data_IF_598603198052
#
_entry.id   IF_598603198052
#
_cell.length_a   1.000
_cell.length_b   1.000
_cell.length_c   1.000
_cell.angle_alpha   90.00
_cell.angle_beta   90.00
_cell.angle_gamma   90.00
#
_symmetry.space_group_name_H-M   'P 1'
#
loop_
_entity.id
_entity.type
_entity.pdbx_description
1 polymer ?
#
# COMPACT_ATOMS: atom_id res chain seq x y z
N UNK A 1 10.52 -28.13 1.84
CA UNK A 1 10.54 -26.86 3.00
C UNK A 1 9.65 -26.26 1.94
N UNK A 2 8.80 -25.03 2.99
CA UNK A 2 8.31 -24.13 1.93
C UNK A 2 9.15 -22.99 1.80
N UNK A 3 9.54 -22.54 0.77
CA UNK A 3 10.52 -21.17 0.51
C UNK A 3 9.85 -19.66 0.08
N UNK A 4 9.65 -18.88 0.25
CA UNK A 4 8.83 -17.53 -0.39
C UNK A 4 8.94 -17.36 -1.84
N UNK A 5 9.76 -18.20 -2.60
CA UNK A 5 9.62 -17.80 -4.16
C UNK A 5 8.57 -19.56 -4.23
N UNK A 6 7.85 -20.60 -3.93
CA UNK A 6 7.27 -21.47 -3.82
C UNK A 6 5.67 -21.02 -3.33
N UNK A 7 5.63 -20.65 -2.33
CA UNK A 7 4.41 -19.78 -1.73
C UNK A 7 4.27 -18.25 -2.41
N UNK A 8 5.01 -17.50 -3.15
CA UNK A 8 4.93 -16.48 -3.57
C UNK A 8 4.11 -17.40 -5.25
N UNK A 9 4.66 -18.22 -5.83
CA UNK A 9 4.14 -18.91 -6.93
C UNK A 9 2.65 -19.79 -6.85
N UNK A 10 2.15 -20.10 -6.27
CA UNK A 10 0.96 -20.73 -5.46
C UNK A 10 0.00 -19.17 -5.16
N UNK A 11 0.53 -18.40 -4.50
CA UNK A 11 -0.63 -17.31 -4.48
C UNK A 11 -1.09 -17.07 -6.16
N UNK A 12 0.45 -16.72 -6.81
CA UNK A 12 0.13 -16.38 -8.42
C UNK A 12 -0.61 -16.75 -9.29
N UNK A 13 -0.61 -18.24 -9.10
CA UNK A 13 -0.89 -19.52 -9.27
C UNK A 13 -2.47 -19.99 -9.05
N UNK A 14 -2.92 -18.72 -7.77
CA UNK A 14 -4.12 -18.76 -7.64
C UNK A 14 -5.26 -17.62 -8.25
N UNK A 15 -4.37 -16.86 -7.85
CA UNK A 15 -4.86 -15.68 -8.56
C UNK A 15 -5.51 -15.64 -9.73
N UNK A 16 -4.39 -16.16 -10.57
CA UNK A 16 -4.31 -16.52 -12.17
C UNK A 16 -6.24 -17.51 -12.68
N UNK A 17 -6.17 -18.89 -11.82
CA UNK A 17 -6.99 -19.53 -11.64
C UNK A 17 -8.78 -18.89 -11.62
N UNK A 18 -8.16 -17.91 -10.23
CA UNK A 18 -9.64 -17.34 -10.33
C UNK A 18 -9.67 -16.45 -10.77
N UNK A 19 -9.15 -15.35 -11.66
CA UNK A 19 -9.81 -14.24 -12.37
C UNK A 19 -10.13 -15.06 -13.80
N UNK A 20 -8.97 -16.16 -13.92
CA UNK A 20 -10.35 -16.66 -15.34
C UNK A 20 -11.59 -17.51 -14.81
N UNK A 21 -11.63 -18.03 -13.80
CA UNK A 21 -12.40 -18.35 -13.47
C UNK A 21 -14.03 -17.92 -13.46
N UNK A 22 -13.33 -16.20 -13.54
CA UNK A 22 -14.68 -15.18 -13.84
C UNK A 22 -14.62 -14.05 -14.80
N UNK A 23 -14.30 -14.76 -15.78
CA UNK A 23 -13.54 -14.16 -17.26
C UNK A 23 -12.96 -12.53 -17.09
N UNK A 24 -11.86 -12.85 -15.99
CA UNK A 24 -11.14 -11.37 -16.04
C UNK A 24 -9.54 -11.83 -16.14
N UNK A 25 -8.67 -10.89 -17.12
CA UNK A 25 -7.36 -11.54 -17.15
C UNK A 25 -6.89 -11.02 -15.55
N UNK A 26 -5.53 -11.75 -15.76
CA UNK A 26 -4.91 -12.37 -14.40
C UNK A 26 -3.70 -10.70 -13.95
N UNK A 27 -4.00 -10.72 -14.64
CA UNK A 27 -2.89 -9.23 -15.10
C UNK A 27 -3.73 -7.62 -14.59
N UNK A 28 -5.29 -7.76 -14.29
CA UNK A 28 -5.86 -6.95 -14.17
C UNK A 28 -5.95 -6.94 -12.32
N UNK A 29 -5.55 -7.95 -11.29
CA UNK A 29 -4.89 -8.26 -10.15
C UNK A 29 -3.72 -8.06 -10.05
N UNK A 30 -3.56 -7.02 -9.09
CA UNK A 30 -1.97 -6.48 -9.00
C UNK A 30 -2.02 -7.49 -7.09
N UNK A 31 -0.60 -8.22 -7.53
CA UNK A 31 -0.40 -8.73 -5.82
C UNK A 31 0.74 -8.04 -5.10
N UNK A 32 0.42 -7.33 -3.96
CA UNK A 32 0.62 -6.83 -3.29
C UNK A 32 1.41 -7.71 -1.91
N UNK A 33 2.46 -7.94 -1.46
CA UNK A 33 2.80 -8.55 -0.16
C UNK A 33 3.13 -7.52 0.81
N UNK A 34 2.22 -7.80 1.74
CA UNK A 34 2.58 -6.88 3.15
C UNK A 34 3.73 -7.72 3.76
N UNK A 35 4.78 -7.00 4.13
CA UNK A 35 6.34 -7.19 4.15
C UNK A 35 6.59 -6.88 5.95
N UNK A 36 5.45 -6.40 6.80
CA UNK A 36 5.48 -5.62 8.36
C UNK A 36 5.89 -6.96 8.59
N UNK A 37 6.78 -6.86 9.92
CA UNK A 37 7.26 -8.08 10.93
C UNK A 37 8.39 -8.66 10.33
N UNK A 38 8.38 -8.39 9.01
CA UNK A 38 9.37 -9.33 8.27
C UNK A 38 10.90 -8.56 7.84
N UNK A 39 12.03 -8.98 8.73
CA UNK A 39 13.53 -8.30 7.90
C UNK A 39 13.49 -7.95 6.26
N UNK A 40 14.58 -6.94 6.47
CA UNK A 40 15.32 -6.83 4.95
C UNK A 40 15.25 -8.21 3.68
N UNK A 41 15.80 -9.09 4.56
CA UNK A 41 16.35 -10.15 3.93
C UNK A 41 15.31 -10.54 3.46
N UNK A 42 14.09 -11.10 4.48
CA UNK A 42 12.81 -11.45 3.70
C UNK A 42 12.56 -10.81 2.38
N UNK A 43 12.17 -9.42 2.44
CA UNK A 43 12.27 -9.07 1.49
C UNK A 43 12.50 -8.85 0.13
N UNK A 44 14.31 -8.75 0.11
CA UNK A 44 15.26 -9.04 -0.59
C UNK A 44 14.98 -11.06 -1.14
N UNK A 45 14.72 -11.33 -0.47
CA UNK A 45 14.20 -13.13 -0.95
C UNK A 45 12.91 -12.93 -2.16
N UNK A 46 11.70 -12.38 -1.31
CA UNK A 46 10.45 -12.02 -2.31
C UNK A 46 10.65 -11.66 -3.75
N UNK A 47 11.77 -10.53 -3.71
CA UNK A 47 11.92 -9.55 -4.93
C UNK A 47 12.81 -10.44 -5.56
N UNK A 48 13.91 -11.01 -5.05
CA UNK A 48 14.46 -12.24 -6.01
C UNK A 48 13.65 -13.62 -6.76
N UNK A 49 12.66 -13.52 -6.32
CA UNK A 49 11.47 -14.30 -6.65
C UNK A 49 10.60 -13.58 -7.83
N UNK A 50 10.59 -12.54 -8.03
CA UNK A 50 9.98 -11.53 -8.76
C UNK A 50 9.15 -11.05 -8.06
N UNK A 51 8.74 -10.36 -7.04
CA UNK A 51 8.02 -9.10 -5.86
C UNK A 51 8.26 -8.16 -6.56
N UNK A 52 7.62 -7.24 -6.89
CA UNK A 52 8.32 -5.90 -6.77
C UNK A 52 7.82 -5.21 -6.19
N UNK A 53 6.06 -5.43 -5.63
CA UNK A 53 5.03 -4.20 -5.02
C UNK A 53 5.55 -5.07 -3.35
N UNK A 54 5.42 -3.81 -2.29
CA UNK A 54 5.37 -4.50 -0.91
C UNK A 54 4.81 -3.45 -0.45
N UNK A 55 3.91 -4.26 0.72
CA UNK A 55 2.56 -2.98 1.88
C UNK A 55 3.65 -3.45 2.98
N UNK A 56 3.69 -1.86 3.94
CA UNK A 56 4.33 -1.95 4.97
C UNK A 56 2.89 -0.74 6.00
N UNK A 57 2.96 -1.19 7.41
CA UNK A 57 2.01 -1.52 8.05
C UNK A 57 2.48 -0.25 9.20
N UNK A 58 3.74 -0.06 9.67
CA UNK A 58 4.11 0.58 10.48
C UNK A 58 5.34 1.38 9.95
N UNK A 59 5.65 2.82 9.89
CA UNK A 59 6.48 3.69 8.83
C UNK A 59 7.38 3.62 10.01
N UNK A 60 8.26 3.23 10.93
CA UNK A 60 9.24 3.11 11.62
C UNK A 60 10.36 1.94 10.83
N UNK A 61 9.28 0.76 10.83
CA UNK A 61 9.39 -0.44 10.17
C UNK A 61 9.94 -0.10 8.67
N UNK A 62 9.52 0.17 8.17
CA UNK A 62 9.62 0.70 6.62
C UNK A 62 10.93 1.43 6.28
N UNK A 63 10.87 2.72 7.24
CA UNK A 63 12.15 3.51 7.04
C UNK A 63 13.71 2.95 7.43
N UNK A 64 13.36 1.79 8.31
CA UNK A 64 14.54 1.02 8.46
C UNK A 64 14.87 0.36 7.78
N UNK A 65 13.83 -0.74 6.81
CA UNK A 65 13.89 -1.43 5.55
C UNK A 65 14.80 -1.04 4.24
N UNK A 66 13.68 0.56 4.23
CA UNK A 66 14.20 1.11 2.90
C UNK A 66 15.57 1.44 2.44
N UNK A 67 16.01 1.93 3.22
CA UNK A 67 17.71 1.87 3.53
C UNK A 67 18.38 0.95 2.29
N UNK A 68 18.26 -0.44 3.47
CA UNK A 68 18.80 -1.65 3.58
C UNK A 68 17.96 -2.35 1.75
N UNK A 69 17.44 -1.97 1.30
CA UNK A 69 16.83 -2.60 -0.24
C UNK A 69 17.16 -1.38 -1.12
N UNK A 70 17.62 -0.28 -0.78
CA UNK A 70 17.90 0.89 -1.90
C UNK A 70 18.38 0.20 -3.12
N UNK A 71 18.93 -0.70 -3.59
CA UNK A 71 19.73 -1.05 -4.53
C UNK A 71 18.32 -2.26 -5.47
N UNK A 72 17.28 -2.37 -4.66
CA UNK A 72 16.08 -2.61 -5.48
C UNK A 72 15.09 -1.68 -5.27
N UNK A 73 14.71 -2.17 -7.19
CA UNK A 73 13.24 -1.08 -7.93
C UNK A 73 12.03 -1.79 -6.81
N UNK A 74 12.35 -1.46 -5.84
CA UNK A 74 11.08 -1.57 -4.85
C UNK A 74 9.50 -0.88 -5.10
N UNK A 75 8.56 -0.30 -5.05
CA UNK A 75 7.00 -0.21 -5.38
C UNK A 75 6.73 -0.64 -4.29
N UNK A 76 6.96 0.75 -2.84
CA UNK A 76 6.47 0.74 -1.30
C UNK A 76 4.92 1.44 -1.34
N UNK A 77 4.20 0.71 -0.89
CA UNK A 77 3.21 1.02 -0.18
C UNK A 77 2.70 0.97 0.94
N UNK A 78 2.20 2.25 1.61
CA UNK A 78 1.69 2.19 2.86
C UNK A 78 0.30 1.97 3.00
N UNK A 79 0.19 0.75 4.13
CA UNK A 79 -1.41 0.14 4.09
C UNK A 79 -1.60 0.43 5.52
N UNK A 80 -1.02 0.87 6.17
CA UNK A 80 -1.26 0.64 7.80
C UNK A 80 -2.33 1.83 8.48
N UNK A 81 -3.01 1.99 9.28
CA UNK A 81 -3.29 3.70 9.86
C UNK A 81 -2.62 4.78 9.84
N UNK A 82 -3.05 5.80 9.92
CA UNK A 82 -2.17 6.67 9.65
C UNK A 82 -2.30 7.37 10.89
N UNK A 83 -0.77 8.10 11.31
CA UNK A 83 -1.40 9.40 12.29
C UNK A 83 -0.65 10.65 11.52
N UNK A 84 -1.50 11.50 12.38
CA UNK A 84 -0.87 12.73 11.64
C UNK A 84 0.48 13.33 11.16
N UNK A 85 0.91 13.22 12.27
CA UNK A 85 2.46 13.27 12.66
C UNK A 85 3.40 12.81 11.20
N UNK A 86 2.92 11.41 11.30
CA UNK A 86 3.39 10.77 10.29
C UNK A 86 4.03 10.97 9.06
N UNK A 87 2.37 11.61 8.34
CA UNK A 87 2.02 11.92 6.68
C UNK A 87 3.12 12.40 6.32
N UNK A 88 4.21 13.34 6.75
CA UNK A 88 5.36 13.84 6.01
C UNK A 88 6.24 12.65 5.59
N UNK A 89 6.32 12.17 6.84
CA UNK A 89 7.61 10.78 5.75
C UNK A 89 6.75 10.00 5.22
N UNK A 90 5.23 9.35 5.12
CA UNK A 90 4.64 8.54 4.57
C UNK A 90 4.80 9.33 2.79
N UNK A 91 4.43 10.57 2.94
CA UNK A 91 4.27 11.41 1.43
C UNK A 91 5.94 11.70 0.94
N UNK A 92 7.30 11.50 1.89
CA UNK A 92 8.10 11.39 1.34
C UNK A 92 8.65 10.10 0.86
N UNK A 93 8.32 9.09 1.54
CA UNK A 93 9.06 7.78 0.79
C UNK A 93 8.11 6.53 0.46
N UNK A 94 6.81 6.73 0.04
CA UNK A 94 6.05 5.56 -0.78
C UNK A 94 5.32 6.42 -1.66
N UNK A 95 4.79 5.39 -2.67
CA UNK A 95 4.27 5.63 -3.48
C UNK A 95 3.22 5.90 -3.43
N UNK A 96 2.13 4.58 -3.06
CA UNK A 96 1.01 4.84 -2.89
C UNK A 96 0.62 4.78 -1.43
N UNK A 97 -0.25 5.05 -0.71
CA UNK A 97 -1.32 4.83 0.71
C UNK A 97 -2.70 4.56 0.27
N UNK A 98 -2.84 3.35 1.00
CA UNK A 98 -4.13 2.66 0.86
C UNK A 98 -5.11 3.11 2.22
N UNK A 99 -4.61 4.07 2.75
CA UNK A 99 -4.98 3.73 4.33
C UNK A 99 -6.10 5.31 4.57
N UNK A 100 -6.09 6.23 3.14
CA UNK A 100 -6.87 7.89 3.86
C UNK A 100 -8.42 7.62 3.88
N UNK A 101 -8.75 7.97 5.23
CA UNK A 101 -10.28 7.86 5.47
C UNK A 101 -10.53 9.31 6.23
N UNK A 102 -10.05 10.51 5.69
CA UNK A 102 -10.37 11.56 6.43
C UNK A 102 -9.69 12.68 5.72
N UNK A 103 -10.16 13.96 5.45
CA UNK A 103 -9.53 15.12 4.81
C UNK A 103 -8.41 15.90 5.52
N UNK A 104 -8.19 15.77 6.79
CA UNK A 104 -6.84 16.32 7.29
C UNK A 104 -5.75 15.58 6.64
N UNK A 105 -5.90 14.04 6.81
CA UNK A 105 -4.42 12.77 6.19
C UNK A 105 -4.63 13.11 4.63
N UNK A 106 -5.43 13.24 3.99
CA UNK A 106 -5.55 13.84 2.38
C UNK A 106 -4.35 15.49 2.19
N UNK A 107 -4.86 16.15 3.02
CA UNK A 107 -4.29 17.81 3.07
C UNK A 107 -2.53 16.94 3.23
N UNK A 108 -2.60 16.93 4.39
CA UNK A 108 -1.29 16.62 4.57
C UNK A 108 0.15 15.88 3.74
N UNK A 109 -1.15 14.75 3.68
CA UNK A 109 0.20 14.07 2.59
C UNK A 109 0.34 14.83 1.08
N UNK A 110 -0.73 15.77 0.48
CA UNK A 110 -0.57 16.62 -0.33
C UNK A 110 0.54 17.79 -0.39
N UNK A 111 0.40 18.31 1.19
CA UNK A 111 0.98 19.28 1.17
C UNK A 111 2.35 18.77 1.35
N UNK A 112 3.02 17.42 1.82
CA UNK A 112 4.18 17.29 2.17
C UNK A 112 4.62 16.47 1.14
N UNK A 113 3.81 15.98 0.32
CA UNK A 113 4.75 15.91 -1.10
C UNK A 113 6.09 16.08 -1.87
N UNK A 114 7.02 15.93 -1.40
CA UNK A 114 7.94 16.31 -2.53
C UNK A 114 7.65 16.79 -3.98
N UNK A 115 8.25 18.04 -4.71
CA UNK A 115 7.39 18.23 -6.51
C UNK A 115 8.57 17.14 -6.88
N UNK A 116 9.77 16.85 -6.10
CA UNK A 116 10.62 16.06 -7.10
C UNK A 116 10.04 14.64 -7.11
N UNK A 117 9.16 14.66 -6.25
CA UNK A 117 8.53 13.05 -6.89
C UNK A 117 7.20 12.94 -7.82
N UNK A 118 6.55 11.72 -8.05
CA UNK A 118 5.64 11.64 -9.08
C UNK A 118 4.07 11.91 -7.92
N UNK A 119 3.25 12.32 -8.02
CA UNK A 119 2.09 12.70 -7.71
C UNK A 119 1.82 10.98 -6.70
N UNK A 120 1.43 11.82 -5.23
CA UNK A 120 1.20 10.37 -4.33
C UNK A 120 -0.40 9.31 -4.43
N UNK A 121 0.17 7.91 -4.99
CA UNK A 121 -1.19 7.75 -5.11
C UNK A 121 -2.00 7.46 -4.32
N UNK A 122 -3.20 7.33 -3.95
CA UNK A 122 -3.78 6.72 -2.28
C UNK A 122 -5.29 5.89 -2.73
N UNK A 123 -5.30 4.98 -2.33
CA UNK A 123 -6.64 4.89 -2.20
C UNK A 123 -7.62 5.63 -1.04
N UNK A 124 -8.87 5.81 -1.11
CA UNK A 124 -9.73 5.71 0.19
C UNK A 124 -10.80 4.54 0.65
N UNK A 125 -9.93 4.63 2.41
CA UNK A 125 -10.44 3.67 2.88
C UNK A 125 -12.04 3.77 3.66
N UNK A 126 -12.95 2.82 3.23
CA UNK A 126 -13.77 2.46 3.50
C UNK A 126 -14.22 1.24 4.34
N UNK A 127 -15.05 1.67 5.36
CA UNK A 127 -15.71 0.80 6.60
C UNK A 127 -16.70 0.14 6.36
N UNK A 128 -16.85 -0.76 5.52
CA UNK A 128 -17.84 -1.76 4.93
C UNK A 128 -18.80 -2.60 5.92
N UNK A 129 -18.32 -2.79 6.84
CA UNK A 129 -19.02 -3.50 7.87
C UNK A 129 -19.28 -2.83 9.54
N UNK A 130 -19.29 -0.99 9.06
CA UNK A 130 -20.20 -0.72 10.03
C UNK A 130 -19.89 -0.49 11.22
N UNK A 131 -18.81 -1.50 11.95
CA UNK A 131 -18.64 -1.19 13.24
C UNK A 131 -17.26 -0.65 13.66
N UNK A 132 -17.91 0.19 14.85
CA UNK A 132 -16.95 0.81 15.31
C UNK A 132 -15.37 1.09 15.33
N UNK A 133 -15.00 -0.25 15.67
CA UNK A 133 -14.18 -0.75 15.78
C UNK A 133 -12.90 -0.60 14.53
N UNK A 134 -13.57 -0.82 13.45
CA UNK A 134 -12.76 -0.84 11.90
C UNK A 134 -12.46 0.99 11.48
N UNK A 135 -11.39 1.31 11.11
CA UNK A 135 -10.79 1.98 10.30
C UNK A 135 -11.51 2.30 8.79
N UNK A 136 -12.32 3.69 8.17
CA UNK A 136 -12.09 4.04 7.09
C UNK A 136 -13.38 5.06 7.28
N UNK A 137 -14.03 5.70 6.53
CA UNK A 137 -15.05 6.54 6.02
C UNK A 137 -15.90 5.81 6.09
N UNK A 138 -16.92 5.81 6.20
CA UNK A 138 -18.63 5.53 6.25
C UNK A 138 -18.94 5.43 4.54
N UNK A 139 -19.54 4.34 3.94
CA UNK A 139 -19.75 4.14 2.89
C UNK A 139 -20.54 5.49 2.20
N UNK A 140 -21.35 5.97 2.92
CA UNK A 140 -21.96 7.65 2.29
C UNK A 140 -21.18 8.48 2.47
N UNK A 141 -19.90 8.83 3.10
CA UNK A 141 -19.12 9.82 3.29
C UNK A 141 -17.98 9.89 2.12
N UNK A 142 -18.11 8.57 1.59
CA UNK A 142 -16.74 8.74 0.53
C UNK A 142 -16.72 9.28 -0.61
N UNK A 143 -18.11 9.74 -1.09
CA UNK A 143 -17.95 10.58 -1.97
C UNK A 143 -17.88 12.44 -1.79
N UNK A 144 -18.11 12.63 -0.46
CA UNK A 144 -18.02 13.67 0.12
C UNK A 144 -15.75 14.18 0.10
N UNK A 145 -15.44 12.82 0.44
CA UNK A 145 -13.47 13.13 0.87
C UNK A 145 -13.20 12.67 -0.66
N UNK A 146 -13.66 11.98 -1.61
CA UNK A 146 -13.45 11.93 -2.84
C UNK A 146 -13.43 13.18 -3.73
N UNK A 147 -14.29 14.05 -3.28
CA UNK A 147 -14.52 15.70 -3.84
C UNK A 147 -13.38 16.22 -3.57
N UNK A 148 -13.38 15.83 -2.08
CA UNK A 148 -11.99 17.30 -1.72
C UNK A 148 -10.85 16.77 -2.36
N UNK A 149 -10.72 15.21 -2.10
CA UNK A 149 -9.37 14.50 -2.54
C UNK A 149 -8.85 15.04 -4.03
N UNK A 150 -9.51 14.79 -5.02
CA UNK A 150 -9.37 15.39 -6.12
C UNK A 150 -9.60 16.49 -6.68
N UNK A 151 -9.54 17.34 -5.64
CA UNK A 151 -8.76 18.75 -5.32
C UNK A 151 -7.59 19.13 -4.97
N UNK A 152 -6.84 18.41 -4.59
CA UNK A 152 -5.83 18.52 -4.11
C UNK A 152 -4.19 18.31 -5.33
N UNK A 153 -3.21 18.87 -5.41
CA UNK A 153 -2.06 18.82 -6.54
C UNK A 153 -1.83 17.31 -6.49
#
# INVERSE_FOLDING_TARGET
MITIASSLQAVKARIARVAQSVDRQPDEITLLIASKTHPAERVREAWLAGQTIFGENYLQEALAKMPALADLPIEWHFIGPIQSNKTKRIAENFVWVHSVDRVKIADRLAKDRPKSLPPLQICLQVNVSGEASKSGVAPEEVANLAAHVVRLP
#
